data_IF_171459509869
#
_entry.id   IF_171459509869
#
_cell.length_a   1.000
_cell.length_b   1.000
_cell.length_c   1.000
_cell.angle_alpha   90.00
_cell.angle_beta   90.00
_cell.angle_gamma   90.00
#
_symmetry.space_group_name_H-M   'P 1'
#
loop_
_entity.id
_entity.type
_entity.pdbx_description
1 polymer ?
#
# COMPACT_ATOMS: atom_id res chain seq x y z
N UNK A 1 -11.83 -37.96 1.95
CA UNK A 1 -12.07 -37.43 2.71
C UNK A 1 -13.60 -36.52 2.19
N UNK A 2 -14.32 -36.10 2.80
CA UNK A 2 -15.92 -36.11 2.65
C UNK A 2 -15.60 -34.67 1.62
N UNK A 3 -16.10 -35.09 0.28
CA UNK A 3 -16.41 -33.24 -0.48
C UNK A 3 -17.29 -32.58 0.33
N UNK A 4 -16.92 -31.31 0.69
CA UNK A 4 -17.34 -30.35 0.95
C UNK A 4 -18.32 -29.74 -0.29
N UNK A 5 -19.49 -29.16 -0.36
CA UNK A 5 -20.45 -28.35 -0.50
C UNK A 5 -19.95 -26.83 -1.52
N UNK A 6 -19.56 -26.76 -2.69
CA UNK A 6 -18.70 -25.34 -3.44
C UNK A 6 -19.49 -24.59 -2.87
N UNK A 7 -20.05 -23.66 -2.54
CA UNK A 7 -20.49 -22.26 -2.42
C UNK A 7 -20.05 -21.23 -3.17
N UNK A 8 -19.09 -20.59 -3.64
CA UNK A 8 -18.65 -19.60 -4.38
C UNK A 8 -17.13 -19.68 -4.82
N UNK A 9 -17.01 -19.50 -6.47
CA UNK A 9 -15.64 -19.41 -6.82
C UNK A 9 -15.73 -17.70 -6.64
N UNK A 10 -14.05 -18.23 -6.53
CA UNK A 10 -13.11 -16.55 -6.95
C UNK A 10 -12.17 -17.04 -7.96
N UNK A 11 -12.37 -15.82 -8.89
CA UNK A 11 -11.71 -15.60 -10.12
C UNK A 11 -10.37 -15.18 -9.41
N UNK A 12 -9.66 -15.11 -9.55
CA UNK A 12 -8.46 -14.52 -9.13
C UNK A 12 -7.01 -14.39 -10.44
N UNK A 13 -6.62 -12.94 -10.74
CA UNK A 13 -5.61 -13.09 -11.76
C UNK A 13 -4.85 -13.99 -12.08
N UNK A 14 -3.97 -14.02 -12.95
CA UNK A 14 -2.52 -14.66 -13.27
C UNK A 14 -1.34 -13.75 -12.40
N UNK A 15 -0.75 -14.35 -11.68
CA UNK A 15 0.62 -13.49 -11.10
C UNK A 15 1.40 -12.95 -12.35
N UNK A 16 1.27 -13.73 -13.63
CA UNK A 16 2.51 -13.59 -14.76
C UNK A 16 1.37 -12.70 -16.02
N UNK A 17 1.88 -11.39 -16.01
CA UNK A 17 0.42 -10.88 -17.40
C UNK A 17 0.49 -11.40 -18.58
N UNK A 18 -0.79 -11.88 -18.89
CA UNK A 18 -1.38 -12.68 -19.87
C UNK A 18 -1.64 -14.03 -19.76
N UNK A 19 -0.93 -14.93 -18.12
CA UNK A 19 -1.46 -15.78 -17.82
C UNK A 19 -2.88 -16.30 -17.54
N UNK A 20 -3.46 -17.52 -17.80
CA UNK A 20 -4.80 -18.34 -17.25
C UNK A 20 -5.32 -17.72 -16.11
N UNK A 21 -6.43 -17.23 -15.64
CA UNK A 21 -7.07 -17.16 -14.27
C UNK A 21 -7.24 -18.08 -13.64
N UNK A 22 -6.67 -18.08 -12.26
CA UNK A 22 -7.00 -18.95 -11.25
C UNK A 22 -8.42 -18.48 -10.67
N UNK A 23 -8.95 -20.40 -10.02
CA UNK A 23 -10.47 -20.11 -9.94
C UNK A 23 -9.69 -21.13 -8.66
N UNK A 24 -10.71 -20.70 -7.51
CA UNK A 24 -10.54 -21.21 -6.40
C UNK A 24 -11.92 -21.31 -5.53
N UNK A 25 -12.50 -22.96 -5.42
CA UNK A 25 -13.37 -22.97 -5.12
C UNK A 25 -13.68 -22.83 -3.58
N UNK A 26 -14.77 -22.13 -2.94
CA UNK A 26 -14.74 -21.60 -1.86
C UNK A 26 -15.66 -22.64 -1.06
N UNK A 27 -15.53 -23.70 -0.47
CA UNK A 27 -16.38 -24.15 0.70
C UNK A 27 -18.12 -23.34 0.93
N UNK A 28 -19.13 -24.00 1.28
CA UNK A 28 -20.25 -23.37 1.39
C UNK A 28 -19.74 -22.97 2.84
N UNK A 29 -19.91 -23.90 3.98
CA UNK A 29 -19.37 -23.47 5.54
C UNK A 29 -18.54 -22.20 5.58
N UNK A 30 -17.47 -22.01 4.68
CA UNK A 30 -16.45 -21.11 4.81
C UNK A 30 -17.43 -19.74 4.30
N UNK A 31 -18.23 -19.51 3.71
CA UNK A 31 -18.77 -18.12 3.42
C UNK A 31 -19.23 -17.54 4.64
N UNK A 32 -18.48 -16.28 4.55
CA UNK A 32 -19.34 -15.09 5.40
C UNK A 32 -19.78 -14.15 4.73
N UNK A 33 -20.27 -12.98 5.46
CA UNK A 33 -20.50 -11.01 4.47
C UNK A 33 -19.80 -11.83 3.25
N UNK A 34 -20.10 -11.25 2.42
CA UNK A 34 -19.30 -10.12 1.34
C UNK A 34 -18.29 -9.09 1.47
N UNK A 35 -17.51 -9.24 0.85
CA UNK A 35 -16.81 -8.22 1.28
C UNK A 35 -15.96 -8.30 2.56
N UNK A 36 -14.97 -7.09 3.07
CA UNK A 36 -14.29 -7.02 4.56
C UNK A 36 -15.75 -6.10 5.28
N UNK A 37 -16.26 -6.20 6.26
CA UNK A 37 -16.74 -5.68 7.09
C UNK A 37 -16.12 -4.66 7.48
N UNK A 38 -16.53 -3.48 6.83
CA UNK A 38 -16.19 -2.04 7.84
C UNK A 38 -16.83 -1.58 9.40
N UNK A 39 -15.77 -1.44 10.40
CA UNK A 39 -16.40 -1.12 11.51
C UNK A 39 -16.15 0.51 11.54
N UNK A 40 -17.13 1.44 11.94
CA UNK A 40 -16.87 2.84 11.90
C UNK A 40 -16.15 3.43 12.85
N UNK A 41 -16.45 2.60 14.07
CA UNK A 41 -15.66 2.55 15.49
C UNK A 41 -14.15 2.23 15.60
N UNK A 42 -13.93 1.58 15.11
CA UNK A 42 -12.33 1.37 14.84
C UNK A 42 -11.68 2.48 13.73
N UNK A 43 -12.23 2.75 12.37
CA UNK A 43 -12.12 3.83 11.67
C UNK A 43 -11.99 4.88 12.22
N UNK A 44 -12.70 5.33 12.56
CA UNK A 44 -13.19 6.75 13.54
C UNK A 44 -12.15 7.06 15.02
N UNK A 45 -11.81 6.10 15.97
CA UNK A 45 -10.93 5.59 16.83
C UNK A 45 -9.78 6.24 16.46
N UNK A 46 -8.94 5.93 15.56
CA UNK A 46 -7.95 6.68 15.07
C UNK A 46 -7.55 8.12 14.57
N UNK A 47 -9.14 8.64 14.24
CA UNK A 47 -9.09 10.17 13.52
C UNK A 47 -9.05 11.44 14.62
N UNK A 48 -9.59 10.65 16.26
CA UNK A 48 -9.63 11.66 16.76
C UNK A 48 -9.01 11.88 17.68
N UNK A 49 -8.77 10.81 18.26
CA UNK A 49 -8.29 10.74 20.01
C UNK A 49 -7.01 10.23 19.91
N UNK A 50 -6.59 9.62 18.99
CA UNK A 50 -4.84 8.70 18.73
C UNK A 50 -4.59 8.56 17.54
N UNK A 51 -4.80 10.24 16.68
CA UNK A 51 -4.30 10.33 14.97
C UNK A 51 -3.05 9.12 14.48
N UNK A 52 -3.26 8.43 13.86
CA UNK A 52 -2.73 7.43 12.93
C UNK A 52 -1.69 7.92 12.61
N UNK A 53 -0.09 7.73 13.42
CA UNK A 53 1.11 8.01 13.13
C UNK A 53 2.22 6.94 12.98
N UNK A 54 2.82 7.18 11.80
CA UNK A 54 4.29 6.36 11.95
C UNK A 54 4.89 6.18 12.85
N UNK A 55 5.46 4.71 13.39
CA UNK A 55 6.06 4.22 13.87
C UNK A 55 7.65 4.96 14.69
N UNK A 56 8.21 5.09 13.48
CA UNK A 56 9.31 6.10 13.15
C UNK A 56 9.60 7.08 13.88
N UNK A 57 8.73 7.58 13.93
CA UNK A 57 8.81 9.03 14.12
C UNK A 57 7.87 8.96 15.45
N UNK A 58 6.86 8.31 16.12
CA UNK A 58 6.28 7.90 17.33
C UNK A 58 7.95 7.39 18.24
N UNK A 59 8.60 6.79 18.01
CA UNK A 59 9.65 6.14 18.17
C UNK A 59 11.17 6.44 18.09
N UNK A 60 10.99 7.74 17.50
CA UNK A 60 12.35 9.19 17.11
C UNK A 60 13.18 8.92 18.08
N UNK A 61 13.14 9.16 19.65
CA UNK A 61 13.91 8.81 20.55
C UNK A 61 14.51 7.56 20.44
N UNK A 62 13.77 6.96 20.80
CA UNK A 62 14.99 5.57 20.64
C UNK A 62 15.19 4.96 19.21
N UNK A 63 15.10 5.61 17.79
CA UNK A 63 15.48 5.56 16.97
C UNK A 63 17.62 6.57 16.97
N UNK A 64 17.19 7.56 17.69
CA UNK A 64 18.67 8.77 18.01
C UNK A 64 19.56 7.79 18.76
N UNK A 65 18.48 7.05 20.12
CA UNK A 65 19.45 6.52 20.86
C UNK A 65 20.41 5.27 20.28
N UNK A 66 19.58 4.43 19.43
CA UNK A 66 20.11 3.02 19.04
C UNK A 66 21.12 3.73 18.10
N UNK A 67 21.07 4.90 16.82
CA UNK A 67 21.70 5.38 16.38
C UNK A 67 23.32 6.02 16.85
N UNK A 68 23.30 6.07 18.22
CA UNK A 68 24.82 6.67 19.43
C UNK A 68 25.33 5.36 19.57
N UNK A 69 24.43 4.26 20.24
CA UNK A 69 25.01 3.00 20.59
C UNK A 69 25.69 2.35 19.46
N UNK A 70 24.81 2.40 18.37
CA UNK A 70 25.65 1.93 16.82
C UNK A 70 26.69 2.60 16.62
N UNK A 71 27.02 4.01 16.45
CA UNK A 71 27.74 4.35 16.49
C UNK A 71 29.26 4.40 17.27
N UNK A 72 28.73 3.95 18.37
CA UNK A 72 29.99 3.76 19.53
C UNK A 72 30.50 2.20 20.00
N UNK A 73 29.62 1.51 19.33
CA UNK A 73 29.47 0.31 19.20
C UNK A 73 30.13 -1.35 18.25
N UNK A 74 29.55 -0.53 17.44
CA UNK A 74 29.56 -0.86 15.83
C UNK A 74 29.84 0.16 14.58
N UNK A 75 30.81 0.62 14.57
CA UNK A 75 31.10 1.88 13.33
C UNK A 75 30.82 1.31 11.99
N UNK A 76 31.36 -0.13 11.72
CA UNK A 76 30.60 0.09 10.26
C UNK A 76 29.26 -0.11 9.98
N UNK A 77 28.61 -0.79 10.49
CA UNK A 77 27.36 -0.91 10.33
C UNK A 77 26.79 0.54 10.37
N UNK A 78 26.81 1.44 11.51
CA UNK A 78 26.62 2.68 11.42
C UNK A 78 27.36 3.56 9.63
N UNK A 79 28.06 3.37 9.69
CA UNK A 79 28.46 3.62 8.14
C UNK A 79 27.27 2.88 6.57
N UNK A 80 27.05 1.84 6.85
CA UNK A 80 26.22 1.54 5.93
C UNK A 80 25.07 1.99 5.82
N UNK A 81 24.35 2.21 7.25
CA UNK A 81 22.67 2.83 7.15
C UNK A 81 23.24 4.53 6.61
N UNK A 82 24.58 5.11 6.91
CA UNK A 82 24.35 6.22 6.38
C UNK A 82 24.86 6.32 4.85
N UNK A 83 25.60 5.07 4.34
CA UNK A 83 25.35 4.96 3.01
C UNK A 83 24.08 4.44 2.54
N UNK A 84 22.97 3.80 3.02
CA UNK A 84 21.97 3.57 2.28
C UNK A 84 21.19 4.90 2.48
N UNK A 85 21.19 5.66 3.60
CA UNK A 85 20.79 6.80 3.55
C UNK A 85 20.84 7.79 2.38
N UNK A 86 21.90 7.93 2.07
CA UNK A 86 22.97 9.01 1.20
C UNK A 86 21.77 8.08 -0.21
N UNK A 87 22.16 7.47 -1.08
CA UNK A 87 21.76 6.72 -2.01
C UNK A 87 19.96 6.80 -2.26
N UNK A 88 19.52 6.78 -0.86
CA UNK A 88 18.12 7.21 -0.72
C UNK A 88 17.47 7.85 -0.70
N UNK A 89 18.23 9.12 -0.49
CA UNK A 89 17.84 10.77 -0.07
C UNK A 89 17.21 11.49 -1.89
N UNK A 90 17.79 10.91 -2.64
CA UNK A 90 17.63 11.46 -4.30
C UNK A 90 16.26 10.86 -4.55
N UNK A 91 16.01 10.01 -4.52
CA UNK A 91 14.21 8.89 -4.58
C UNK A 91 13.37 9.63 -3.38
N UNK A 92 13.42 10.20 -1.83
CA UNK A 92 12.34 10.47 -1.39
C UNK A 92 11.99 11.92 -1.86
N UNK A 93 13.32 12.99 -2.28
CA UNK A 93 13.24 14.19 -2.64
C UNK A 93 12.36 14.01 -4.05
N UNK A 94 12.96 12.66 -5.13
CA UNK A 94 12.10 13.06 -5.87
C UNK A 94 10.09 12.40 -6.01
N UNK A 95 10.17 11.90 -4.83
CA UNK A 95 8.79 11.22 -4.40
C UNK A 95 7.69 12.47 -4.30
N UNK A 96 8.30 13.43 -3.63
CA UNK A 96 8.03 14.73 -2.62
C UNK A 96 7.35 15.46 -3.55
N UNK A 97 8.61 15.63 -4.78
CA UNK A 97 7.90 16.15 -5.93
C UNK A 97 7.26 16.06 -6.43
N UNK A 98 6.37 14.73 -6.74
CA UNK A 98 5.65 13.93 -7.37
C UNK A 98 4.31 14.44 -6.99
N UNK A 99 4.05 15.32 -6.10
CA UNK A 99 2.35 15.35 -5.44
C UNK A 99 2.71 17.09 -5.82
N UNK A 100 3.61 17.42 -6.06
CA UNK A 100 3.35 18.91 -6.71
C UNK A 100 3.04 19.44 -8.40
N UNK A 101 3.31 18.11 -9.12
CA UNK A 101 2.86 17.90 -10.38
C UNK A 101 0.91 18.13 -11.16
N UNK A 102 0.92 19.32 -11.51
CA UNK A 102 -0.26 19.23 -11.66
C UNK A 102 -0.49 18.79 -13.12
N UNK A 103 -1.95 17.48 -13.17
CA UNK A 103 -1.91 16.74 -14.44
C UNK A 103 -2.48 17.68 -15.81
N UNK A 104 -1.73 17.67 -16.55
CA UNK A 104 -2.18 18.00 -17.79
C UNK A 104 -3.22 17.11 -18.45
N UNK A 105 -4.18 17.43 -18.28
CA UNK A 105 -5.51 16.67 -19.19
C UNK A 105 -6.80 17.48 -19.52
N UNK A 106 -6.16 16.76 -21.52
CA UNK A 106 -7.21 17.03 -22.15
C UNK A 106 -8.35 16.10 -21.88
N UNK A 107 -9.70 16.23 -21.72
CA UNK A 107 -10.39 15.19 -21.38
C UNK A 107 -10.61 14.13 -21.97
N UNK A 108 -9.81 13.07 -21.28
CA UNK A 108 -9.93 11.52 -21.88
C UNK A 108 -11.44 11.02 -21.78
N UNK A 109 -11.93 10.37 -22.57
CA UNK A 109 -13.08 9.85 -22.67
C UNK A 109 -13.24 8.48 -22.47
N UNK A 110 -12.03 8.08 -22.60
CA UNK A 110 -11.43 6.27 -21.88
C UNK A 110 -11.74 5.57 -20.53
N UNK A 111 -12.00 4.53 -20.50
CA UNK A 111 -12.27 3.97 -18.93
C UNK A 111 -11.13 3.82 -18.70
N UNK A 112 -10.50 5.00 -17.97
CA UNK A 112 -9.44 5.11 -17.20
C UNK A 112 -8.77 3.44 -16.29
N UNK A 113 -9.62 2.70 -15.98
CA UNK A 113 -9.42 1.74 -15.34
C UNK A 113 -9.16 0.59 -15.67
N UNK A 114 -9.41 0.48 -16.83
CA UNK A 114 -8.58 -0.83 -17.73
C UNK A 114 -7.58 -0.68 -17.79
N UNK A 115 -6.83 0.59 -18.11
CA UNK A 115 -5.85 1.40 -18.42
C UNK A 115 -4.79 1.25 -17.52
N UNK A 116 -5.05 1.55 -16.53
CA UNK A 116 -4.55 1.61 -15.13
C UNK A 116 -4.07 0.11 -14.79
N UNK A 117 -4.84 -0.66 -14.38
CA UNK A 117 -4.79 -2.02 -14.53
C UNK A 117 -4.08 -2.80 -14.82
N UNK A 118 -4.12 -2.73 -16.50
CA UNK A 118 -3.29 -3.20 -17.67
C UNK A 118 -1.61 -2.77 -16.88
N UNK A 119 -1.51 -1.69 -17.28
CA UNK A 119 -0.57 -1.04 -16.85
C UNK A 119 0.24 -1.33 -15.51
N UNK A 120 -0.78 -1.76 -14.49
CA UNK A 120 0.02 -1.99 -13.39
C UNK A 120 0.16 -3.90 -13.11
N UNK A 121 -0.88 -4.79 -14.26
CA UNK A 121 -0.20 -5.92 -14.20
C UNK A 121 1.32 -5.75 -15.17
N UNK A 122 1.58 -5.26 -16.30
CA UNK A 122 2.53 -4.97 -16.83
C UNK A 122 3.85 -4.45 -15.82
N UNK A 123 3.73 -3.90 -15.07
CA UNK A 123 4.92 -3.33 -14.11
C UNK A 123 4.88 -5.01 -13.05
N UNK A 124 4.18 -5.72 -12.79
CA UNK A 124 4.29 -6.91 -12.18
C UNK A 124 3.30 -6.91 -10.93
N UNK A 125 2.72 -6.06 -10.68
CA UNK A 125 1.51 -6.50 -9.62
C UNK A 125 0.61 -6.57 -10.20
N UNK A 126 0.18 -7.78 -9.33
CA UNK A 126 -0.81 -9.23 -8.88
C UNK A 126 -2.15 -8.79 -8.83
N UNK A 127 -2.86 -7.95 -7.83
CA UNK A 127 -3.95 -7.33 -7.50
C UNK A 127 -4.07 -5.61 -7.80
N UNK A 128 -4.86 -5.74 -8.30
CA UNK A 128 -5.33 -3.99 -8.55
C UNK A 128 -6.62 -3.34 -7.70
N UNK A 129 -6.72 -2.64 -6.53
CA UNK A 129 -8.02 -2.45 -6.08
C UNK A 129 -7.86 -1.05 -6.60
N UNK A 130 -9.54 -0.73 -6.48
CA UNK A 130 -9.94 1.20 -6.68
C UNK A 130 -10.91 1.45 -5.52
N UNK A 131 -9.96 2.45 -4.42
CA UNK A 131 -11.25 3.06 -4.09
C UNK A 131 -11.04 4.63 -3.47
N UNK A 132 -12.58 4.63 -3.08
CA UNK A 132 -12.54 6.33 -2.34
C UNK A 132 -11.36 6.69 -1.64
N UNK A 133 -10.36 7.92 -1.71
CA UNK A 133 -9.69 8.50 -0.64
C UNK A 133 -10.84 8.68 0.60
N UNK A 134 -9.79 8.07 1.47
CA UNK A 134 -10.42 8.41 2.87
C UNK A 134 -9.03 9.57 3.76
N UNK A 135 -9.16 10.23 4.09
CA UNK A 135 -8.41 10.83 4.76
C UNK A 135 -8.12 10.47 6.39
N UNK A 136 -8.80 9.63 6.89
CA UNK A 136 -8.28 9.10 8.02
C UNK A 136 -7.74 8.14 7.97
N UNK A 137 -6.95 7.41 7.11
CA UNK A 137 -6.22 6.14 7.10
C UNK A 137 -4.92 7.26 6.46
N UNK A 138 -4.66 8.28 6.49
CA UNK A 138 -3.14 9.21 6.29
C UNK A 138 -2.33 9.40 7.67
N UNK A 139 -1.52 8.90 7.52
CA UNK A 139 -0.36 9.40 8.92
C UNK A 139 -0.37 10.78 9.28
N UNK A 140 -0.77 11.46 10.36
CA UNK A 140 -0.84 12.73 10.82
C UNK A 140 0.14 13.69 10.39
N UNK A 141 1.42 13.34 10.50
CA UNK A 141 2.69 13.91 9.68
C UNK A 141 3.10 13.98 8.35
N UNK A 142 1.91 13.25 7.33
CA UNK A 142 1.83 13.06 6.16
C UNK A 142 0.75 13.87 5.78
N UNK A 143 0.11 14.79 6.34
CA UNK A 143 -1.23 15.15 5.78
C UNK A 143 -1.00 16.23 4.87
N UNK A 144 0.16 16.88 5.46
CA UNK A 144 0.60 18.23 4.66
C UNK A 144 0.99 17.58 3.14
N UNK A 145 1.62 16.78 2.92
CA UNK A 145 2.19 16.60 1.87
C UNK A 145 1.26 15.78 0.54
N UNK A 146 0.25 15.10 1.54
CA UNK A 146 -1.03 14.73 0.31
C UNK A 146 -2.12 15.66 -0.11
N UNK A 147 -1.95 15.63 -1.29
CA UNK A 147 -3.03 16.61 -2.54
C UNK A 147 -3.96 15.97 -1.53
N UNK A 148 -5.37 17.02 -2.15
CA UNK A 148 -6.77 17.33 -1.50
C UNK A 148 -7.57 16.77 -2.49
N UNK A 149 -6.77 17.06 -3.61
CA UNK A 149 -8.33 17.37 -4.37
C UNK A 149 -8.29 16.06 -5.69
N UNK A 150 -7.33 14.29 -5.26
CA UNK A 150 -7.57 13.66 -5.67
C UNK A 150 -8.95 12.68 -4.65
N UNK A 151 -9.86 12.36 -5.59
CA UNK A 151 -10.98 12.25 -5.21
C UNK A 151 -10.93 10.14 -4.65
N UNK A 152 -9.56 9.20 -5.36
CA UNK A 152 -9.37 7.84 -5.28
C UNK A 152 -8.01 7.65 -5.22
N UNK A 153 -8.07 6.39 -4.82
CA UNK A 153 -6.62 5.39 -4.18
C UNK A 153 -6.69 3.95 -5.18
N UNK A 154 -5.36 4.24 -5.78
CA UNK A 154 -4.67 2.68 -6.64
C UNK A 154 -4.26 2.06 -5.05
N UNK A 155 -4.99 1.04 -5.42
CA UNK A 155 -4.26 -0.39 -4.74
C UNK A 155 -3.83 -1.02 -5.17
N UNK A 156 -2.31 -1.37 -5.14
CA UNK A 156 -1.31 -2.49 -5.65
C UNK A 156 -0.84 -3.60 -4.68
N UNK A 157 -1.20 -4.50 -5.05
CA UNK A 157 -0.32 -5.54 -4.15
C UNK A 157 0.78 -6.22 -5.03
N UNK A 158 1.71 -6.73 -4.32
CA UNK A 158 2.87 -7.38 -5.05
C UNK A 158 2.85 -8.63 -4.25
N UNK A 159 2.84 -9.49 -5.20
CA UNK A 159 3.14 -10.53 -4.52
C UNK A 159 4.50 -11.44 -4.23
N UNK A 160 5.52 -11.35 -3.04
CA UNK A 160 6.61 -11.71 -2.82
C UNK A 160 6.83 -13.00 -3.19
N UNK A 161 7.76 -13.14 -4.11
CA UNK A 161 8.08 -14.80 -4.61
C UNK A 161 8.49 -15.52 -3.42
N UNK A 162 7.97 -16.69 -2.72
CA UNK A 162 9.01 -17.81 -1.93
C UNK A 162 10.21 -18.53 -3.28
N UNK A 163 10.90 -17.83 -2.13
CA UNK A 163 12.67 -18.61 -3.11
C UNK A 163 12.68 -19.76 -1.94
#
# INVERSE_FOLDING_TARGET
MAKRKVGKIIRRASLKFGGPDIEIPIAADLLKVDGVPQRDTEVSYYSREFPLESFSITQSASAVWAQKERAEHTPETEELYRDYQKKITPWINKIKRSGERVPNVSSQTENATKVIRDKAKELGYSEIGFTKFDRRYIYQSRKSFVRNDLPNVICLAYEQEYI
#
